data_IF_781508028780
#
_entry.id   IF_781508028780
#
_cell.length_a   1.000
_cell.length_b   1.000
_cell.length_c   1.000
_cell.angle_alpha   90.00
_cell.angle_beta   90.00
_cell.angle_gamma   90.00
#
_symmetry.space_group_name_H-M   'P 1'
#
loop_
_entity.id
_entity.type
_entity.pdbx_description
1 polymer ?
#
# COMPACT_ATOMS: atom_id res chain seq x y z
N UNK A 1 21.41 35.33 13.65
CA UNK A 1 20.12 34.82 13.93
C UNK A 1 18.95 35.09 13.77
N UNK A 2 18.64 36.21 14.29
CA UNK A 2 17.84 36.85 14.28
C UNK A 2 17.20 37.87 13.21
N UNK A 3 18.01 38.41 11.83
CA UNK A 3 17.35 38.30 10.61
C UNK A 3 16.82 37.49 9.58
N UNK A 4 17.38 36.09 10.15
CA UNK A 4 17.33 35.10 9.43
C UNK A 4 15.08 34.43 9.67
N UNK A 5 15.11 34.63 11.08
CA UNK A 5 14.15 34.72 11.64
C UNK A 5 12.96 35.88 10.89
N UNK A 6 13.46 36.81 11.13
CA UNK A 6 12.18 37.84 10.78
C UNK A 6 12.09 38.10 9.06
N UNK A 7 13.14 37.17 8.42
CA UNK A 7 12.86 36.69 6.77
C UNK A 7 11.67 35.31 6.74
N UNK A 8 11.96 34.59 7.08
CA UNK A 8 11.30 33.66 7.46
C UNK A 8 9.73 33.74 7.59
N UNK A 9 9.58 34.70 8.86
CA UNK A 9 8.44 35.13 9.04
C UNK A 9 7.40 36.20 8.24
N UNK A 10 8.22 37.35 7.55
CA UNK A 10 8.24 37.51 6.11
C UNK A 10 7.59 36.77 5.02
N UNK A 11 8.04 35.57 4.51
CA UNK A 11 7.90 34.97 3.61
C UNK A 11 6.77 34.11 3.73
N UNK A 12 6.05 34.09 5.03
CA UNK A 12 5.23 33.36 5.50
C UNK A 12 3.98 34.28 5.62
N UNK A 13 4.49 35.01 5.81
CA UNK A 13 2.81 36.08 5.78
C UNK A 13 2.84 36.87 4.74
N UNK A 14 3.81 36.81 3.35
CA UNK A 14 3.52 37.03 2.51
C UNK A 14 2.96 36.43 1.20
N UNK A 15 3.15 34.79 1.51
CA UNK A 15 2.33 34.21 0.88
C UNK A 15 0.59 33.75 1.85
N UNK A 16 0.46 34.53 3.07
CA UNK A 16 -0.74 34.20 3.64
C UNK A 16 -0.64 33.18 4.48
N UNK A 17 0.06 32.53 4.86
CA UNK A 17 0.35 31.18 5.52
C UNK A 17 0.28 31.46 6.96
N UNK A 18 -0.36 30.41 7.51
CA UNK A 18 -0.15 30.90 9.34
C UNK A 18 -0.30 29.32 9.98
N UNK A 19 0.74 29.41 10.43
CA UNK A 19 0.91 28.12 11.35
C UNK A 19 0.39 27.98 12.89
N UNK A 20 -0.14 27.20 12.53
CA UNK A 20 -0.73 26.72 14.26
C UNK A 20 -0.06 25.41 14.69
N UNK A 21 0.30 25.79 16.18
CA UNK A 21 1.21 25.01 16.86
C UNK A 21 0.74 23.77 17.64
N UNK A 22 -0.55 24.05 17.29
CA UNK A 22 -1.61 23.10 18.75
C UNK A 22 -2.44 22.33 17.01
N UNK A 23 -1.75 22.95 15.55
CA UNK A 23 -2.77 22.15 14.63
C UNK A 23 -2.57 20.42 14.88
N UNK A 24 -1.44 19.81 15.50
CA UNK A 24 -1.20 18.90 15.42
C UNK A 24 -1.28 18.16 16.66
N UNK A 25 -2.22 17.14 17.35
CA UNK A 25 -1.94 16.47 18.37
C UNK A 25 -0.62 15.86 18.67
N UNK A 26 -0.28 14.72 17.41
CA UNK A 26 1.08 14.17 17.76
C UNK A 26 2.31 14.85 17.92
N UNK A 27 3.12 14.10 19.00
CA UNK A 27 4.36 14.42 19.50
C UNK A 27 5.19 14.61 17.97
N UNK A 28 5.36 13.84 16.95
CA UNK A 28 6.16 13.69 15.51
C UNK A 28 5.85 14.78 14.79
N UNK A 29 4.24 15.33 14.82
CA UNK A 29 4.08 17.04 13.51
C UNK A 29 4.20 17.96 14.70
N UNK A 30 5.23 18.34 15.86
CA UNK A 30 5.20 19.23 16.81
C UNK A 30 5.90 20.47 15.60
N UNK A 31 5.51 21.67 15.75
CA UNK A 31 6.25 22.49 14.90
C UNK A 31 7.21 23.37 15.25
N UNK A 32 8.32 22.78 15.34
CA UNK A 32 9.37 22.82 15.81
C UNK A 32 9.97 23.80 14.86
N UNK A 33 11.40 25.17 15.25
CA UNK A 33 12.13 25.57 14.71
C UNK A 33 12.26 25.24 13.30
N UNK A 34 13.35 24.06 13.49
CA UNK A 34 13.36 23.46 12.11
C UNK A 34 12.41 23.09 10.84
N UNK A 35 11.05 22.79 11.66
CA UNK A 35 9.80 22.36 10.81
C UNK A 35 9.63 23.96 10.21
N UNK A 36 9.38 25.07 11.20
CA UNK A 36 9.43 26.67 10.45
C UNK A 36 10.19 26.65 9.13
N UNK A 37 11.56 26.89 9.88
CA UNK A 37 13.09 26.92 8.92
C UNK A 37 12.46 26.28 7.66
N UNK A 38 11.93 25.22 7.50
CA UNK A 38 11.84 24.14 6.49
C UNK A 38 10.72 24.45 5.28
N UNK A 39 9.96 25.28 6.17
CA UNK A 39 8.71 25.46 5.45
C UNK A 39 8.99 26.86 4.52
N UNK A 40 9.60 28.05 5.30
CA UNK A 40 10.18 29.18 4.95
C UNK A 40 11.07 28.71 3.35
N UNK A 41 11.96 28.16 3.58
CA UNK A 41 12.78 27.81 2.67
C UNK A 41 12.50 27.38 1.44
N UNK A 42 11.75 26.67 1.77
CA UNK A 42 10.85 25.81 0.26
C UNK A 42 10.15 26.71 -0.29
N UNK A 43 9.45 27.85 0.41
CA UNK A 43 8.17 28.51 0.25
C UNK A 43 8.93 29.63 -0.38
N UNK A 44 9.94 30.05 0.22
CA UNK A 44 11.04 31.22 -1.02
C UNK A 44 11.74 30.55 -2.14
N UNK A 45 12.27 29.32 -2.42
CA UNK A 45 12.08 28.83 -3.51
C UNK A 45 11.41 28.82 -4.50
N UNK A 46 10.16 28.42 -3.93
CA UNK A 46 9.10 28.60 -5.11
C UNK A 46 8.63 29.97 -5.39
N UNK A 47 8.76 30.59 -4.58
CA UNK A 47 7.84 32.25 -5.07
C UNK A 47 9.35 32.55 -6.21
N UNK A 48 10.35 32.49 -6.21
CA UNK A 48 11.39 32.43 -6.52
C UNK A 48 11.27 31.94 -7.99
N UNK A 49 10.73 30.87 -7.94
CA UNK A 49 10.84 29.68 -9.17
C UNK A 49 9.94 30.33 -10.18
N UNK A 50 8.28 30.58 -9.13
CA UNK A 50 7.40 30.52 -10.00
C UNK A 50 7.57 32.41 -10.77
N UNK A 51 8.18 33.55 -9.87
CA UNK A 51 8.95 34.36 -10.27
C UNK A 51 9.39 34.23 -11.69
N UNK A 52 10.85 33.41 -11.63
CA UNK A 52 11.27 33.72 -12.66
C UNK A 52 10.69 32.99 -13.96
N UNK A 53 10.06 32.30 -13.75
CA UNK A 53 9.33 31.41 -14.56
C UNK A 53 8.14 32.35 -15.75
N UNK A 54 7.56 33.09 -14.48
CA UNK A 54 6.77 34.11 -15.23
C UNK A 54 7.31 35.54 -15.64
N UNK A 55 8.05 35.62 -15.45
CA UNK A 55 8.60 36.95 -15.56
C UNK A 55 8.20 37.85 -14.59
N UNK A 56 7.96 37.93 -13.24
CA UNK A 56 7.79 38.74 -12.16
C UNK A 56 8.38 38.48 -11.24
N UNK A 57 8.16 40.02 -10.19
CA UNK A 57 9.05 39.95 -9.13
C UNK A 57 8.36 39.23 -7.67
N UNK A 58 8.99 38.72 -7.02
CA UNK A 58 8.50 37.86 -6.03
C UNK A 58 7.54 38.39 -5.18
N UNK A 59 7.27 39.65 -4.97
CA UNK A 59 6.12 40.52 -4.18
C UNK A 59 5.07 40.64 -5.14
N UNK A 60 4.76 40.16 -6.42
CA UNK A 60 3.99 40.38 -7.51
C UNK A 60 3.17 38.95 -7.48
N UNK A 61 4.01 37.46 -7.46
CA UNK A 61 3.93 36.46 -7.21
C UNK A 61 3.10 36.08 -5.96
N UNK A 62 3.55 36.83 -4.82
CA UNK A 62 2.45 36.64 -3.74
C UNK A 62 1.57 37.40 -3.26
N UNK A 63 1.17 38.64 -4.11
CA UNK A 63 0.18 39.59 -4.11
C UNK A 63 -0.80 39.04 -4.63
N UNK A 64 -0.80 37.97 -6.22
CA UNK A 64 -1.90 37.33 -7.23
C UNK A 64 -2.14 35.82 -6.51
N UNK A 65 -3.24 35.78 -6.20
CA UNK A 65 -3.80 34.74 -5.60
C UNK A 65 -3.68 33.34 -6.39
N UNK A 66 -3.77 33.12 -7.86
CA UNK A 66 -3.65 32.23 -8.60
C UNK A 66 -2.18 31.57 -8.30
N UNK A 67 -0.83 32.41 -8.70
CA UNK A 67 0.35 32.34 -7.98
C UNK A 67 0.80 31.64 -6.94
N UNK A 68 0.16 32.27 -6.11
CA UNK A 68 0.41 31.95 -4.35
C UNK A 68 -0.16 30.69 -4.14
N UNK A 69 -1.14 30.07 -4.79
CA UNK A 69 -2.08 28.92 -4.62
C UNK A 69 -0.78 27.73 -5.51
N UNK A 70 -0.41 28.52 -6.55
CA UNK A 70 0.81 27.60 -7.32
C UNK A 70 2.08 27.54 -6.71
N UNK A 71 2.53 28.58 -5.66
CA UNK A 71 3.83 28.12 -4.87
C UNK A 71 3.51 27.24 -3.93
N UNK A 72 2.41 27.54 -3.14
CA UNK A 72 1.56 26.58 -2.53
C UNK A 72 2.09 24.65 -2.31
N UNK A 73 1.38 24.63 -3.47
CA UNK A 73 1.34 23.70 -4.64
C UNK A 73 2.44 23.01 -4.44
N UNK A 74 3.44 24.13 -5.34
CA UNK A 74 4.78 22.76 -5.74
C UNK A 74 5.52 23.11 -4.00
N UNK A 75 5.39 23.86 -3.11
CA UNK A 75 6.09 23.58 -2.06
C UNK A 75 5.48 22.12 -1.09
N UNK A 76 4.18 22.13 -1.42
CA UNK A 76 4.14 20.83 -0.66
C UNK A 76 4.52 19.12 -0.92
N UNK A 77 4.39 19.40 -2.46
CA UNK A 77 4.98 18.49 -3.33
C UNK A 77 6.83 18.70 -3.04
N UNK A 78 7.38 19.42 -3.38
CA UNK A 78 8.77 19.75 -2.86
C UNK A 78 9.16 19.02 -1.61
N UNK A 79 8.56 19.42 -0.36
CA UNK A 79 8.30 18.89 0.98
C UNK A 79 8.56 17.50 1.34
N UNK A 80 7.19 16.86 0.39
CA UNK A 80 7.07 15.88 0.50
C UNK A 80 8.56 14.98 -0.08
N UNK A 81 8.72 15.21 -1.36
CA UNK A 81 9.86 14.71 -2.42
C UNK A 81 11.34 14.86 -1.39
N UNK A 82 11.45 15.81 -0.71
CA UNK A 82 12.95 16.47 0.33
C UNK A 82 12.10 14.90 1.66
N UNK A 83 11.14 14.47 1.79
CA UNK A 83 10.77 13.76 2.67
C UNK A 83 10.96 14.62 4.27
N UNK A 84 10.60 15.76 3.98
CA UNK A 84 10.40 16.76 5.37
C UNK A 84 9.24 16.71 5.37
N UNK A 85 8.36 15.57 5.86
CA UNK A 85 7.35 15.43 6.21
C UNK A 85 6.20 15.92 7.37
N UNK A 86 6.90 16.10 8.14
CA UNK A 86 6.70 17.10 9.13
C UNK A 86 5.85 18.30 8.60
N UNK A 87 6.48 19.65 8.17
CA UNK A 87 6.76 20.28 7.31
C UNK A 87 5.73 20.21 5.92
N UNK A 88 5.65 19.20 5.72
CA UNK A 88 4.53 19.12 4.25
C UNK A 88 3.15 18.62 4.91
N UNK A 89 3.17 18.48 5.86
CA UNK A 89 1.77 18.31 6.56
C UNK A 89 1.47 19.61 7.24
N UNK A 90 2.20 20.21 7.78
CA UNK A 90 1.76 21.43 8.47
C UNK A 90 1.60 22.66 7.27
N UNK A 91 2.73 22.69 6.19
CA UNK A 91 1.92 23.64 4.70
C UNK A 91 1.08 23.02 4.26
N UNK A 92 0.14 21.30 4.01
CA UNK A 92 -0.73 21.25 3.28
C UNK A 92 -1.65 21.82 4.06
N UNK A 93 -2.03 21.41 5.58
CA UNK A 93 -2.74 21.84 6.35
C UNK A 93 -3.09 23.57 6.33
N UNK A 94 -2.07 24.52 5.71
CA UNK A 94 -2.21 25.89 6.49
C UNK A 94 -2.75 26.24 4.48
N UNK A 95 -2.23 25.42 3.68
CA UNK A 95 -2.81 26.07 2.59
C UNK A 95 -3.98 26.62 2.59
N UNK A 96 -5.06 25.77 3.08
CA UNK A 96 -6.50 25.78 2.66
C UNK A 96 -6.92 25.04 1.39
N UNK A 97 -6.15 24.57 0.38
CA UNK A 97 -6.27 24.02 -0.83
C UNK A 97 -6.86 22.33 -0.40
N UNK A 98 -7.87 22.17 -1.26
CA UNK A 98 -8.87 21.24 -1.42
C UNK A 98 -7.95 20.15 -2.75
N UNK A 99 -6.69 20.49 -3.22
CA UNK A 99 -6.69 19.91 -4.48
C UNK A 99 -6.24 18.97 -4.21
N UNK A 100 -6.54 17.55 -4.91
CA UNK A 100 -6.58 16.13 -4.54
C UNK A 100 -5.39 15.62 -4.74
N UNK A 101 -4.20 16.39 -5.09
CA UNK A 101 -2.58 16.23 -5.10
C UNK A 101 -2.18 16.55 -3.70
N UNK A 102 -2.66 17.38 -2.63
CA UNK A 102 -2.08 18.53 -1.89
C UNK A 102 -2.31 17.22 -0.72
N UNK A 103 -4.18 16.83 -1.09
CA UNK A 103 -4.77 15.99 0.05
C UNK A 103 -4.14 14.72 0.02
N UNK A 104 -3.63 13.75 -0.97
CA UNK A 104 -2.70 12.84 -1.34
C UNK A 104 -1.52 13.20 -0.68
N UNK A 105 -0.54 13.63 -0.85
CA UNK A 105 0.66 14.49 -0.30
C UNK A 105 0.21 14.61 1.63
N UNK A 106 -0.42 15.01 1.69
CA UNK A 106 -0.15 15.40 3.20
C UNK A 106 -1.01 13.78 4.19
N UNK A 107 -2.30 13.16 3.38
CA UNK A 107 -2.36 11.89 3.73
C UNK A 107 -0.99 11.05 4.31
N UNK A 108 -0.08 11.15 2.95
CA UNK A 108 0.97 9.85 3.05
C UNK A 108 2.19 11.19 3.98
N UNK A 109 2.03 12.14 4.32
CA UNK A 109 3.01 12.48 5.29
C UNK A 109 2.65 12.23 6.87
N UNK A 110 1.42 12.27 6.84
CA UNK A 110 0.38 11.30 8.14
C UNK A 110 1.18 10.41 8.47
N UNK A 111 0.56 9.24 7.45
CA UNK A 111 0.70 7.81 7.04
C UNK A 111 2.19 7.92 7.48
N UNK A 112 3.19 8.11 6.94
CA UNK A 112 4.36 7.57 7.18
C UNK A 112 4.97 8.31 8.37
N UNK A 113 4.42 9.05 8.95
CA UNK A 113 4.47 10.16 10.72
C UNK A 113 3.85 9.26 11.62
N UNK A 114 2.42 8.13 11.04
CA UNK A 114 1.64 7.73 11.76
C UNK A 114 1.11 8.49 12.62
N UNK A 115 0.62 9.72 12.57
CA UNK A 115 0.15 10.87 12.95
C UNK A 115 -1.53 10.29 13.00
N UNK A 116 -2.26 9.01 13.20
CA UNK A 116 -4.08 8.81 13.26
C UNK A 116 -4.62 9.22 13.28
N UNK A 117 -4.57 10.35 14.45
CA UNK A 117 -5.88 11.00 15.24
C UNK A 117 -5.83 12.12 13.76
N UNK A 118 -4.83 12.72 13.51
CA UNK A 118 -4.91 13.62 12.64
C UNK A 118 -5.33 13.73 10.83
N UNK A 119 -4.66 11.99 11.17
CA UNK A 119 -5.26 11.48 9.64
C UNK A 119 -6.62 11.29 9.43
N UNK A 120 -7.41 10.82 10.55
CA UNK A 120 -8.71 10.24 10.83
C UNK A 120 -10.11 11.85 10.58
N UNK A 121 -8.90 12.59 11.53
CA UNK A 121 -9.80 14.20 11.08
C UNK A 121 -9.40 14.86 9.86
N UNK A 122 -8.54 14.33 8.74
CA UNK A 122 -7.94 15.10 7.55
C UNK A 122 -9.31 14.41 6.82
N UNK A 123 -9.29 12.91 6.72
CA UNK A 123 -10.34 12.23 6.44
C UNK A 123 -12.01 12.78 6.47
N UNK A 124 -12.11 12.64 7.79
CA UNK A 124 -13.57 13.26 7.80
C UNK A 124 -14.08 14.69 7.75
N UNK A 125 -12.98 15.52 7.80
CA UNK A 125 -13.33 16.58 7.06
C UNK A 125 -13.26 16.80 5.65
N UNK A 126 -12.37 15.99 4.68
CA UNK A 126 -12.53 16.00 3.17
C UNK A 126 -13.29 15.29 2.91
N UNK A 127 -14.20 14.30 3.60
CA UNK A 127 -15.52 13.56 3.13
C UNK A 127 -16.81 14.51 3.44
N UNK A 128 -16.78 15.51 4.27
CA UNK A 128 -17.99 16.25 4.22
C UNK A 128 -17.78 16.93 3.05
N UNK A 129 -17.06 17.61 2.29
CA UNK A 129 -17.10 18.03 0.73
C UNK A 129 -18.22 17.32 -0.07
N UNK A 130 -19.42 18.00 -0.27
CA UNK A 130 -20.21 16.98 -1.57
C UNK A 130 -19.34 17.35 -3.03
N UNK A 131 -18.40 18.29 -3.28
CA UNK A 131 -18.08 17.87 -4.58
C UNK A 131 -16.89 17.38 -4.80
N UNK A 132 -16.46 16.66 -3.95
CA UNK A 132 -14.75 15.72 -3.87
C UNK A 132 -15.39 14.95 -4.73
N UNK A 133 -14.08 15.19 -5.64
CA UNK A 133 -13.84 13.95 -7.46
C UNK A 133 -14.09 12.54 -6.69
N UNK A 134 -14.71 11.59 -7.75
CA UNK A 134 -15.03 10.26 -7.16
C UNK A 134 -13.32 9.32 -6.87
N UNK A 135 -12.73 9.82 -7.62
CA UNK A 135 -11.54 9.52 -7.59
C UNK A 135 -10.19 9.96 -6.08
N UNK A 136 -10.87 10.86 -6.04
CA UNK A 136 -10.47 11.39 -4.32
C UNK A 136 -11.11 10.38 -3.01
N UNK A 137 -12.47 10.28 -3.36
CA UNK A 137 -13.18 9.52 -2.46
C UNK A 137 -12.58 8.11 -2.25
N UNK A 138 -12.48 7.50 -3.26
CA UNK A 138 -11.80 6.17 -3.54
C UNK A 138 -10.36 6.15 -2.68
N UNK A 139 -9.56 6.84 -2.98
CA UNK A 139 -7.84 7.05 -2.45
C UNK A 139 -8.73 7.58 -1.06
N UNK A 140 -9.63 8.11 -0.25
CA UNK A 140 -9.97 8.12 1.03
C UNK A 140 -10.08 6.80 1.66
N UNK A 141 -11.17 6.49 0.66
CA UNK A 141 -11.23 4.89 1.00
C UNK A 141 -10.38 3.87 1.30
N UNK A 142 -10.00 3.91 0.11
CA UNK A 142 -8.12 3.12 0.23
C UNK A 142 -7.20 3.37 1.12
N UNK A 143 -7.36 4.73 2.04
CA UNK A 143 -6.25 4.84 3.00
C UNK A 143 -7.25 4.35 4.11
N UNK A 144 -8.54 4.42 4.24
CA UNK A 144 -9.38 4.20 5.52
C UNK A 144 -9.59 2.70 5.61
N UNK A 145 -9.28 1.82 4.56
CA UNK A 145 -9.30 0.43 4.80
C UNK A 145 -7.83 -0.02 4.69
N UNK A 146 -6.82 0.63 4.07
CA UNK A 146 -5.66 0.41 4.57
C UNK A 146 -4.83 0.50 6.36
N UNK A 147 -5.37 1.82 6.97
CA UNK A 147 -5.01 1.34 8.25
C UNK A 147 -6.42 1.29 9.24
N UNK A 148 -7.26 0.49 8.40
CA UNK A 148 -8.91 -0.18 8.97
C UNK A 148 -9.60 0.99 10.11
N UNK A 149 -9.23 2.06 9.61
CA UNK A 149 -10.07 3.10 10.21
C UNK A 149 -11.19 4.17 9.74
N UNK A 150 -12.41 3.98 11.02
CA UNK A 150 -13.41 4.97 10.44
C UNK A 150 -13.87 4.15 9.22
N UNK A 151 -14.16 2.94 8.41
CA UNK A 151 -15.05 2.38 7.95
C UNK A 151 -16.58 2.74 7.75
N UNK A 152 -17.77 3.19 6.96
CA UNK A 152 -18.92 3.37 7.23
C UNK A 152 -19.53 2.44 6.59
N UNK A 153 -20.67 2.41 6.61
CA UNK A 153 -21.68 1.13 5.57
C UNK A 153 -21.95 1.81 3.84
N UNK A 154 -21.93 2.91 4.09
CA UNK A 154 -22.35 4.48 3.09
C UNK A 154 -21.06 4.07 2.18
N UNK A 155 -19.86 3.25 2.77
CA UNK A 155 -18.73 3.27 1.81
C UNK A 155 -18.64 2.05 0.77
N UNK A 156 -19.87 1.13 0.56
CA UNK A 156 -20.19 0.30 -0.15
C UNK A 156 -20.61 1.10 -1.83
N UNK A 157 -21.16 2.52 -1.57
CA UNK A 157 -21.30 3.17 -2.06
C UNK A 157 -20.70 3.39 -3.47
N UNK A 158 -18.99 3.81 -2.78
CA UNK A 158 -17.99 3.48 -3.77
C UNK A 158 -18.02 2.34 -4.69
N UNK A 159 -18.12 1.38 -4.26
CA UNK A 159 -18.06 0.71 -5.01
C UNK A 159 -19.15 -0.14 -6.43
N UNK A 160 -21.00 -0.05 -5.30
CA UNK A 160 -21.73 -0.55 -6.08
C UNK A 160 -22.83 0.60 -5.86
N UNK A 161 -23.36 1.45 -6.87
CA UNK A 161 -23.84 2.15 -6.60
C UNK A 161 -25.73 1.72 -6.53
N UNK A 162 -26.24 3.12 -5.75
CA UNK A 162 -27.97 2.23 -5.28
C UNK A 162 -27.64 1.56 -4.16
N UNK A 163 -29.03 1.01 -3.26
CA UNK A 163 -29.39 0.53 -2.45
C UNK A 163 -28.55 -0.95 -2.59
N UNK A 164 -28.03 -1.17 -1.09
CA UNK A 164 -26.79 -2.30 -0.80
C UNK A 164 -27.75 -3.73 -1.56
N UNK A 165 -26.83 -4.85 -1.93
CA UNK A 165 -27.73 -5.62 -2.75
C UNK A 165 -28.09 -6.80 -1.62
N UNK A 166 -28.98 -7.90 -1.91
CA UNK A 166 -28.89 -8.90 -0.92
C UNK A 166 -28.35 -10.00 -1.19
N UNK A 167 -27.65 -9.97 -1.88
CA UNK A 167 -26.51 -11.28 -2.02
C UNK A 167 -24.91 -10.24 -2.96
N UNK A 168 -23.77 -11.32 -1.98
CA UNK A 168 -22.60 -11.08 -2.80
C UNK A 168 -22.70 -11.00 -4.17
N UNK A 169 -23.20 -12.18 -4.89
CA UNK A 169 -22.95 -12.14 -6.12
C UNK A 169 -23.92 -11.44 -6.71
N UNK A 170 -25.02 -10.58 -6.35
CA UNK A 170 -25.38 -9.47 -6.92
C UNK A 170 -24.75 -8.25 -7.36
N UNK A 171 -24.06 -8.38 -5.67
CA UNK A 171 -22.94 -7.34 -5.30
C UNK A 171 -21.75 -7.00 -6.74
N UNK A 172 -21.28 -8.26 -6.88
CA UNK A 172 -20.21 -8.25 -7.57
C UNK A 172 -20.90 -8.16 -9.24
N UNK A 173 -21.79 -8.97 -9.38
CA UNK A 173 -22.24 -8.36 -10.81
C UNK A 173 -22.27 -6.93 -11.16
N UNK A 174 -22.75 -6.03 -10.22
CA UNK A 174 -23.13 -4.52 -10.59
C UNK A 174 -21.26 -3.93 -10.30
N UNK A 175 -20.12 -4.54 -10.11
CA UNK A 175 -18.63 -3.80 -10.37
C UNK A 175 -18.62 -4.07 -12.01
N UNK A 176 -17.56 -3.17 -12.38
CA UNK A 176 -17.37 -1.67 -11.47
C UNK A 176 -17.83 -0.52 -11.68
N UNK A 177 -18.41 0.25 -10.35
CA UNK A 177 -19.24 1.16 -10.37
C UNK A 177 -18.37 2.63 -11.26
N UNK A 178 -19.09 3.10 -12.48
CA UNK A 178 -18.77 4.01 -13.46
C UNK A 178 -17.99 5.01 -13.02
N UNK A 179 -17.13 5.60 -14.04
CA UNK A 179 -16.25 6.41 -13.54
C UNK A 179 -15.07 6.50 -12.77
N UNK A 180 -14.64 5.03 -12.32
CA UNK A 180 -13.69 5.01 -11.17
C UNK A 180 -12.68 4.00 -12.48
N UNK A 181 -11.60 4.46 -12.59
CA UNK A 181 -10.41 3.95 -13.09
C UNK A 181 -9.94 2.85 -11.98
N UNK A 182 -10.17 1.72 -11.95
CA UNK A 182 -10.09 0.43 -10.44
C UNK A 182 -8.01 0.31 -10.46
N UNK A 183 -7.60 -0.10 -12.30
CA UNK A 183 -6.50 -0.22 -12.78
C UNK A 183 -6.15 1.15 -13.60
N UNK A 184 -4.44 2.22 -13.24
CA UNK A 184 -4.66 3.18 -14.03
C UNK A 184 -4.07 2.42 -15.12
N UNK A 185 -4.88 3.30 -16.46
CA UNK A 185 -5.03 3.10 -17.93
C UNK A 185 -3.42 2.46 -18.35
N UNK A 186 -2.72 3.60 -18.58
CA UNK A 186 -1.13 2.91 -18.35
C UNK A 186 -0.84 1.38 -18.01
N UNK A 187 -1.11 0.68 -17.01
CA UNK A 187 -0.71 -0.17 -16.54
C UNK A 187 -1.08 -1.68 -17.36
N UNK A 188 -2.85 -1.07 -16.97
CA UNK A 188 -3.64 -2.15 -18.18
C UNK A 188 -3.43 -2.01 -19.55
N UNK A 189 -3.16 -1.20 -20.20
CA UNK A 189 -2.32 -0.74 -21.46
C UNK A 189 -1.04 -1.97 -21.37
N UNK A 190 -0.04 -1.71 -20.26
CA UNK A 190 1.51 -2.50 -20.66
C UNK A 190 1.17 -3.55 -20.34
N UNK A 191 0.17 -4.20 -19.62
CA UNK A 191 -0.49 -5.54 -19.38
C UNK A 191 -0.71 -6.26 -19.99
N UNK A 192 -1.41 -5.42 -20.94
CA UNK A 192 -2.38 -6.00 -22.58
C UNK A 192 -1.46 -6.15 -23.41
N UNK A 193 -0.32 -5.14 -23.34
CA UNK A 193 0.77 -5.35 -24.40
C UNK A 193 1.88 -5.84 -23.95
N UNK A 194 2.01 -6.50 -23.15
CA UNK A 194 2.82 -7.98 -22.42
C UNK A 194 2.15 -9.18 -23.16
N UNK A 195 1.28 -9.23 -23.62
CA UNK A 195 0.63 -10.53 -24.50
C UNK A 195 0.17 -10.21 -25.57
N UNK A 196 1.01 -9.36 -26.08
CA UNK A 196 0.40 -8.90 -27.78
C UNK A 196 -1.05 -9.00 -27.53
N UNK A 197 -1.86 -8.33 -26.62
CA UNK A 197 -2.95 -7.98 -26.84
C UNK A 197 -3.34 -6.43 -27.85
N UNK A 198 -4.18 -6.07 -29.14
CA UNK A 198 -4.95 -4.63 -29.37
C UNK A 198 -5.73 -4.95 -29.88
N UNK A 199 -6.60 -3.61 -29.66
CA UNK A 199 -8.12 -3.39 -30.00
C UNK A 199 -8.98 -3.98 -29.56
N UNK A 200 -10.43 -4.85 -29.50
CA UNK A 200 -11.01 -5.20 -29.22
C UNK A 200 -10.66 -6.11 -28.04
N UNK A 201 -9.52 -7.17 -28.31
CA UNK A 201 -8.75 -7.69 -27.04
C UNK A 201 -7.99 -7.23 -26.00
N UNK A 202 -7.58 -6.38 -26.25
CA UNK A 202 -7.35 -5.48 -25.73
C UNK A 202 -7.82 -4.64 -24.42
N UNK A 203 -9.40 -4.14 -25.12
CA UNK A 203 -10.31 -3.50 -24.13
C UNK A 203 -11.31 -4.56 -23.60
N UNK A 204 -11.31 -5.78 -23.97
CA UNK A 204 -11.79 -7.14 -23.27
C UNK A 204 -10.70 -7.37 -22.10
N UNK A 205 -9.66 -7.49 -22.12
CA UNK A 205 -8.69 -7.75 -21.13
C UNK A 205 -8.76 -7.04 -19.97
N UNK A 206 -8.90 -5.22 -20.69
CA UNK A 206 -8.78 -3.94 -19.51
C UNK A 206 -10.21 -3.33 -18.46
N UNK A 207 -11.09 -4.47 -19.57
CA UNK A 207 -12.20 -4.31 -18.59
C UNK A 207 -12.01 -5.47 -17.75
N UNK A 208 -11.85 -6.77 -18.01
CA UNK A 208 -11.62 -7.88 -16.87
C UNK A 208 -11.13 -7.38 -15.65
N UNK A 209 -9.98 -6.63 -16.04
CA UNK A 209 -8.46 -6.61 -15.35
C UNK A 209 -9.30 -5.68 -13.97
N UNK A 210 -9.87 -4.38 -14.68
CA UNK A 210 -10.50 -3.01 -13.99
C UNK A 210 -11.82 -3.77 -12.99
N UNK A 211 -12.54 -4.97 -13.61
CA UNK A 211 -13.65 -5.69 -12.92
C UNK A 211 -12.88 -6.70 -11.57
N UNK A 212 -11.87 -7.06 -11.52
CA UNK A 212 -11.14 -8.10 -10.96
C UNK A 212 -10.48 -6.98 -10.09
N UNK A 213 -10.07 -6.20 -10.11
CA UNK A 213 -9.28 -5.35 -8.89
C UNK A 213 -10.50 -4.46 -8.21
N UNK A 214 -11.60 -4.13 -8.88
CA UNK A 214 -12.96 -3.74 -8.02
C UNK A 214 -13.21 -4.52 -7.33
N UNK A 215 -13.85 -5.70 -7.58
CA UNK A 215 -13.71 -6.76 -6.75
C UNK A 215 -12.87 -7.07 -5.82
N UNK A 216 -11.90 -7.34 -6.06
CA UNK A 216 -11.05 -7.59 -4.58
C UNK A 216 -10.96 -6.26 -4.03
N UNK A 217 -10.96 -5.15 -4.61
CA UNK A 217 -11.05 -4.16 -3.43
C UNK A 217 -12.17 -3.95 -2.72
N UNK A 218 -13.34 -4.56 -3.18
CA UNK A 218 -14.90 -4.96 -2.62
C UNK A 218 -14.94 -5.59 -1.49
N UNK A 219 -14.10 -6.98 -1.73
CA UNK A 219 -14.43 -7.99 -0.63
C UNK A 219 -13.33 -7.50 0.73
N UNK A 220 -11.99 -6.86 -0.12
CA UNK A 220 -10.95 -6.18 0.93
C UNK A 220 -12.21 -5.68 2.12
N UNK A 221 -12.92 -4.38 1.42
CA UNK A 221 -13.68 -3.58 2.25
C UNK A 221 -14.84 -4.65 2.97
N UNK A 222 -15.59 -5.32 2.87
CA UNK A 222 -16.41 -6.20 3.73
C UNK A 222 -15.76 -6.82 4.64
N UNK A 223 -14.19 -7.11 4.43
CA UNK A 223 -13.70 -7.88 5.68
C UNK A 223 -13.48 -7.21 6.66
N UNK A 224 -12.77 -5.50 5.99
CA UNK A 224 -12.32 -5.10 7.18
C UNK A 224 -13.37 -4.46 7.77
N UNK A 225 -14.43 -3.89 7.28
CA UNK A 225 -15.54 -3.95 7.74
C UNK A 225 -16.35 -4.68 9.07
N UNK A 226 -16.20 -5.83 8.65
CA UNK A 226 -16.97 -6.90 9.49
C UNK A 226 -15.51 -7.29 11.11
N UNK A 227 -14.33 -7.24 10.55
CA UNK A 227 -13.36 -7.61 11.24
C UNK A 227 -12.35 -6.72 11.34
N UNK A 228 -12.23 -5.50 11.95
CA UNK A 228 -11.38 -3.95 11.85
C UNK A 228 -10.52 -4.13 13.03
N UNK A 229 -9.31 -4.74 13.04
CA UNK A 229 -8.38 -4.80 13.83
C UNK A 229 -7.81 -3.91 14.29
N UNK A 230 -8.67 -2.62 14.48
CA UNK A 230 -8.65 -1.02 15.26
C UNK A 230 -9.94 -0.78 16.03
N UNK A 231 -11.11 -2.24 15.98
CA UNK A 231 -12.32 -2.21 17.22
C UNK A 231 -13.04 -1.10 16.03
N UNK A 232 -13.30 -1.13 14.77
CA UNK A 232 -14.10 -0.71 13.73
C UNK A 232 -16.02 -0.35 14.05
N UNK A 233 -16.61 -0.46 13.75
CA UNK A 233 -17.77 0.17 13.59
C UNK A 233 -18.36 -0.89 14.60
N UNK A 234 -18.91 -1.04 16.03
CA UNK A 234 -19.64 -1.99 16.52
C UNK A 234 -20.91 -2.49 16.12
N UNK A 235 -21.47 -3.29 15.78
CA UNK A 235 -23.00 -3.60 15.13
C UNK A 235 -24.09 -2.63 15.39
N UNK A 236 -24.59 -1.76 14.80
CA UNK A 236 -25.50 -0.67 15.02
C UNK A 236 -24.78 0.65 14.87
N UNK A 237 -23.79 0.84 14.43
CA UNK A 237 -22.64 2.27 14.98
C UNK A 237 -22.56 2.57 13.57
N UNK A 238 -23.13 1.53 12.14
CA UNK A 238 -22.65 1.93 10.52
C UNK A 238 -23.72 2.73 9.98
N UNK A 239 -24.75 3.31 10.45
CA UNK A 239 -25.87 4.13 10.09
C UNK A 239 -27.08 3.31 9.44
N UNK A 240 -27.97 4.05 8.59
CA UNK A 240 -29.31 3.27 8.13
C UNK A 240 -29.10 1.56 7.45
N UNK A 241 -27.59 1.78 6.73
CA UNK A 241 -27.55 0.56 5.87
C UNK A 241 -26.49 -0.77 6.27
N UNK A 242 -26.26 -0.35 7.88
CA UNK A 242 -25.39 -1.26 8.59
C UNK A 242 -25.30 -3.05 8.40
N UNK A 243 -26.96 -3.10 9.06
CA UNK A 243 -27.40 -4.52 8.65
C UNK A 243 -27.40 -4.51 7.18
N UNK A 244 -27.37 -4.56 5.94
CA UNK A 244 -27.43 -4.72 4.79
C UNK A 244 -26.17 -5.11 4.50
N UNK A 245 -24.76 -4.09 4.92
CA UNK A 245 -23.95 -4.72 4.63
C UNK A 245 -22.71 -5.82 4.98
N UNK A 246 -23.33 -6.11 6.69
CA UNK A 246 -22.74 -7.02 7.53
C UNK A 246 -23.44 -8.01 7.49
N UNK A 247 -24.80 -8.30 6.25
CA UNK A 247 -25.28 -9.71 5.58
C UNK A 247 -24.30 -9.85 4.48
N UNK A 248 -23.60 -8.95 3.76
CA UNK A 248 -22.80 -9.15 3.06
C UNK A 248 -21.62 -10.05 3.26
N UNK A 249 -21.16 -9.74 4.68
CA UNK A 249 -20.09 -9.52 4.84
C UNK A 249 -19.92 -11.07 5.32
N UNK A 250 -21.21 -11.31 6.11
CA UNK A 250 -21.59 -12.56 6.43
C UNK A 250 -20.96 -14.10 4.96
N UNK A 251 -21.71 -13.74 4.55
CA UNK A 251 -21.42 -14.21 2.92
C UNK A 251 -20.16 -14.45 2.56
N UNK A 252 -18.98 -14.02 2.91
CA UNK A 252 -17.96 -13.89 2.19
C UNK A 252 -17.01 -15.17 2.61
N UNK A 253 -17.22 -15.67 3.49
CA UNK A 253 -16.31 -16.89 4.15
C UNK A 253 -17.31 -18.26 3.19
N UNK A 254 -18.71 -18.13 2.93
CA UNK A 254 -19.40 -19.07 2.16
C UNK A 254 -18.69 -19.09 0.66
N UNK A 255 -18.64 -18.27 0.61
CA UNK A 255 -17.96 -17.51 -1.13
C UNK A 255 -16.65 -17.52 -1.20
N UNK A 256 -15.63 -18.02 -0.43
CA UNK A 256 -14.38 -18.16 -0.77
C UNK A 256 -13.80 -19.71 -0.21
N UNK A 257 -13.81 -20.26 -1.60
CA UNK A 257 -13.06 -21.72 -1.68
C UNK A 257 -11.60 -21.61 -1.06
N UNK A 258 -11.57 -22.11 0.19
CA UNK A 258 -10.29 -22.85 1.00
C UNK A 258 -9.49 -23.59 -0.20
N UNK A 259 -7.89 -23.82 -0.18
CA UNK A 259 -7.32 -25.11 -0.69
C UNK A 259 -7.76 -26.31 0.53
N UNK A 260 -6.95 -27.33 0.14
CA UNK A 260 -6.81 -28.46 0.86
C UNK A 260 -5.28 -28.43 1.56
N UNK A 261 -5.48 -28.23 2.83
CA UNK A 261 -4.42 -27.88 3.61
C UNK A 261 -3.56 -29.05 4.24
N UNK A 262 -3.32 -30.20 3.58
CA UNK A 262 -3.15 -31.51 3.66
C UNK A 262 -1.18 -31.60 3.42
N UNK A 263 -0.89 -30.52 2.50
CA UNK A 263 0.45 -30.31 1.86
C UNK A 263 1.32 -28.89 3.42
N UNK A 264 0.49 -28.12 3.54
CA UNK A 264 0.98 -27.17 5.13
C UNK A 264 0.97 -28.42 5.96
N UNK A 265 0.25 -28.96 6.29
CA UNK A 265 -0.01 -29.92 7.69
C UNK A 265 1.06 -31.15 7.63
N UNK A 266 1.28 -31.60 6.68
CA UNK A 266 2.34 -32.39 6.46
C UNK A 266 3.73 -32.26 6.36
N UNK A 267 4.27 -30.48 5.65
CA UNK A 267 5.25 -30.02 6.27
C UNK A 267 5.60 -29.80 7.79
N UNK A 268 4.47 -29.27 8.06
CA UNK A 268 4.68 -29.26 9.92
C UNK A 268 4.76 -30.18 10.78
N UNK A 269 4.21 -31.58 10.16
CA UNK A 269 4.10 -32.62 11.29
C UNK A 269 5.50 -33.21 10.62
N UNK A 270 6.16 -32.75 9.82
CA UNK A 270 7.37 -33.48 9.78
C UNK A 270 8.17 -32.28 10.14
N UNK A 271 8.08 -31.68 11.42
CA UNK A 271 8.67 -30.95 11.87
C UNK A 271 9.62 -29.71 11.30
N UNK A 272 9.17 -28.99 9.96
CA UNK A 272 9.43 -27.94 8.93
C UNK A 272 9.06 -26.92 9.71
N UNK A 273 9.54 -25.44 9.65
CA UNK A 273 9.19 -24.20 9.31
C UNK A 273 8.16 -24.47 8.42
N UNK A 274 7.59 -23.33 7.72
CA UNK A 274 6.69 -22.93 6.81
C UNK A 274 7.12 -21.45 6.42
N UNK A 275 7.61 -20.78 5.26
CA UNK A 275 7.23 -20.20 4.29
C UNK A 275 6.59 -19.73 3.70
N UNK A 276 5.13 -18.87 3.73
CA UNK A 276 3.95 -19.02 2.93
C UNK A 276 4.09 -17.48 2.39
N UNK A 277 4.50 -17.72 1.18
CA UNK A 277 4.68 -16.74 0.13
C UNK A 277 3.20 -15.92 -0.31
N UNK A 278 3.28 -14.97 -0.82
CA UNK A 278 2.15 -14.08 -1.88
C UNK A 278 2.92 -13.35 -2.27
N UNK A 279 2.51 -12.70 -3.47
CA UNK A 279 2.52 -11.47 -4.26
C UNK A 279 1.13 -10.70 -4.10
N UNK A 280 1.99 -9.12 -4.65
CA UNK A 280 0.52 -7.93 -3.78
C UNK A 280 -0.74 -8.39 -5.32
N UNK A 281 -1.04 -9.18 -5.11
CA UNK A 281 -2.21 -9.94 -6.49
C UNK A 281 -2.81 -10.70 -5.83
N UNK A 282 -4.50 -11.04 -6.40
CA UNK A 282 -5.55 -11.36 -5.99
C UNK A 282 -5.84 -10.85 -4.40
N UNK A 283 -6.28 -11.53 -3.54
CA UNK A 283 -6.93 -11.34 -2.18
C UNK A 283 -6.15 -11.85 -1.32
N UNK A 284 -4.90 -11.01 -1.13
CA UNK A 284 -4.24 -11.37 0.35
C UNK A 284 -5.22 -11.34 1.54
N UNK A 285 -6.09 -11.04 1.79
CA UNK A 285 -5.99 -10.13 3.17
C UNK A 285 -7.10 -12.00 3.88
N UNK A 286 -7.38 -12.56 2.69
CA UNK A 286 -8.12 -13.89 2.42
C UNK A 286 -7.08 -15.21 3.56
N UNK A 287 -5.80 -14.68 3.30
CA UNK A 287 -4.55 -15.05 3.92
C UNK A 287 -4.63 -16.04 5.52
N UNK A 288 -4.88 -15.21 6.20
CA UNK A 288 -5.31 -15.08 8.34
C UNK A 288 -5.97 -17.57 7.91
N UNK A 289 -7.27 -17.32 7.13
CA UNK A 289 -8.08 -18.53 6.70
C UNK A 289 -7.26 -19.79 6.42
N UNK A 290 -6.57 -19.70 6.20
CA UNK A 290 -5.12 -21.00 5.65
C UNK A 290 -4.07 -21.45 6.48
N UNK A 291 -3.91 -20.26 7.33
CA UNK A 291 -2.54 -20.40 8.58
C UNK A 291 -2.69 -21.14 9.50
N UNK A 292 -4.14 -21.17 10.14
CA UNK A 292 -4.32 -21.96 11.00
C UNK A 292 -3.82 -23.00 11.13
N UNK A 293 -4.22 -23.42 9.88
CA UNK A 293 -4.34 -25.16 9.25
C UNK A 293 -3.14 -26.11 10.04
N UNK A 294 -1.92 -25.53 10.01
CA UNK A 294 -0.66 -26.47 9.99
C UNK A 294 -0.81 -26.43 11.60
N UNK A 295 -1.50 -25.75 12.44
CA UNK A 295 -0.70 -25.79 14.03
C UNK A 295 0.33 -24.90 14.20
N UNK A 296 0.95 -24.41 14.09
CA UNK A 296 2.15 -23.48 14.16
C UNK A 296 2.12 -22.33 14.33
N UNK A 297 2.87 -21.68 15.31
CA UNK A 297 2.98 -20.51 15.86
C UNK A 297 3.02 -19.48 14.79
N UNK A 298 2.42 -17.96 14.58
CA UNK A 298 2.65 -17.59 13.29
C UNK A 298 3.56 -16.10 13.80
N UNK A 299 4.42 -15.97 12.82
CA UNK A 299 5.72 -14.85 12.58
C UNK A 299 5.01 -13.89 11.76
N UNK A 300 4.00 -13.08 12.22
CA UNK A 300 3.64 -12.22 10.84
C UNK A 300 4.33 -11.14 10.38
N UNK A 301 4.80 -10.47 9.39
CA UNK A 301 5.75 -9.39 8.75
C UNK A 301 4.65 -8.30 8.77
N UNK A 302 4.90 -7.29 9.38
CA UNK A 302 3.93 -6.00 9.30
C UNK A 302 4.87 -4.47 8.75
N UNK A 303 4.16 -3.60 8.39
CA UNK A 303 5.03 -2.40 8.51
C UNK A 303 4.44 -1.72 8.75
N UNK A 304 3.49 -1.46 9.89
CA UNK A 304 2.65 -0.94 10.67
C UNK A 304 2.56 -0.83 12.09
N UNK A 305 3.37 -2.22 12.29
CA UNK A 305 3.15 -2.48 13.77
C UNK A 305 4.45 -2.69 14.01
N UNK A 306 4.72 -2.51 15.51
CA UNK A 306 6.30 -2.25 16.50
C UNK A 306 6.53 -4.34 16.10
N UNK A 307 7.41 -4.20 16.56
CA UNK A 307 8.08 -5.77 16.61
C UNK A 307 7.38 -6.07 17.87
N UNK A 308 6.91 -7.43 18.22
CA UNK A 308 6.47 -8.37 19.34
C UNK A 308 6.38 -9.73 18.88
N UNK A 309 7.83 -9.88 19.23
CA UNK A 309 8.03 -11.32 19.49
C UNK A 309 8.16 -12.53 20.43
N UNK A 310 7.88 -11.98 21.50
CA UNK A 310 7.63 -12.69 22.91
C UNK A 310 6.15 -12.85 22.51
N UNK A 311 5.10 -12.52 21.92
CA UNK A 311 3.73 -13.05 22.05
C UNK A 311 3.65 -14.22 21.53
N UNK A 312 3.05 -15.34 22.49
CA UNK A 312 3.00 -16.74 22.55
C UNK A 312 2.73 -17.62 21.52
N UNK A 313 1.81 -16.87 20.66
CA UNK A 313 1.00 -17.64 19.17
C UNK A 313 1.27 -17.20 18.23
N UNK A 314 0.97 -15.69 18.22
CA UNK A 314 0.97 -14.76 17.37
C UNK A 314 1.78 -13.66 17.54
N UNK A 315 3.17 -13.86 16.73
CA UNK A 315 4.44 -12.85 16.75
C UNK A 315 4.50 -11.97 15.84
N UNK A 316 5.17 -10.56 15.86
CA UNK A 316 4.82 -9.57 15.01
C UNK A 316 5.99 -9.10 14.75
N UNK A 317 6.85 -9.04 13.16
CA UNK A 317 8.04 -8.37 13.12
C UNK A 317 7.56 -7.40 12.05
N UNK A 318 7.72 -6.33 12.97
CA UNK A 318 7.72 -4.54 12.35
C UNK A 318 9.02 -4.30 11.24
N UNK A 319 8.78 -3.82 9.92
CA UNK A 319 9.59 -3.24 9.39
C UNK A 319 10.16 -2.20 9.46
N UNK A 320 9.98 -1.47 10.99
CA UNK A 320 10.77 0.01 11.15
C UNK A 320 11.41 -0.34 12.63
N UNK A 321 12.41 0.36 12.71
CA UNK A 321 13.00 0.99 13.69
C UNK A 321 14.61 -0.11 13.54
N UNK A 322 14.98 -1.12 14.60
CA UNK A 322 16.01 -1.53 14.65
C UNK A 322 15.71 -3.24 14.08
N UNK A 323 15.33 -2.83 12.59
CA UNK A 323 14.62 -3.78 11.85
C UNK A 323 15.69 -4.92 11.48
N UNK A 324 16.43 -4.48 11.15
CA UNK A 324 18.06 -5.64 11.47
C UNK A 324 18.06 -6.82 12.67
N UNK A 325 18.16 -5.79 13.91
CA UNK A 325 18.23 -6.64 14.98
C UNK A 325 17.16 -7.78 14.95
N UNK A 326 15.87 -7.42 15.09
CA UNK A 326 14.47 -7.76 15.27
C UNK A 326 14.08 -9.03 14.07
N UNK A 327 14.98 -8.61 12.95
CA UNK A 327 14.90 -9.76 11.89
C UNK A 327 15.62 -10.87 12.27
N UNK A 328 17.21 -10.94 12.69
CA UNK A 328 17.83 -11.61 13.33
C UNK A 328 16.99 -12.04 14.81
N UNK A 329 16.99 -11.79 15.51
CA UNK A 329 15.70 -12.36 16.47
C UNK A 329 15.00 -13.33 16.11
N UNK A 330 13.82 -12.75 15.04
CA UNK A 330 12.97 -13.75 14.53
C UNK A 330 13.48 -15.15 13.76
N UNK A 331 14.69 -14.83 12.93
CA UNK A 331 15.50 -16.19 12.02
C UNK A 331 15.81 -17.19 13.28
N UNK A 332 16.29 -16.73 15.16
CA UNK A 332 17.05 -17.60 15.60
C UNK A 332 15.75 -17.88 16.14
N UNK A 333 14.34 -17.50 16.52
CA UNK A 333 13.14 -17.94 16.65
C UNK A 333 12.81 -19.35 15.55
N UNK A 334 12.54 -19.36 14.30
CA UNK A 334 12.99 -20.05 13.35
C UNK A 334 13.93 -21.13 13.43
N UNK A 335 15.03 -21.18 13.92
CA UNK A 335 16.07 -21.97 14.32
C UNK A 335 15.76 -22.82 15.24
N UNK A 336 15.34 -22.48 16.12
CA UNK A 336 14.41 -23.21 17.51
C UNK A 336 13.89 -24.38 17.44
N UNK A 337 12.49 -23.83 17.19
CA UNK A 337 11.04 -24.23 16.62
C UNK A 337 10.56 -23.66 15.65
N UNK A 338 10.24 -24.62 14.97
CA UNK A 338 9.14 -24.81 13.98
C UNK A 338 7.98 -23.21 13.86
N UNK A 339 8.17 -22.19 12.74
CA UNK A 339 7.27 -21.24 12.87
C UNK A 339 6.25 -21.70 11.53
N UNK A 340 4.85 -20.90 11.39
CA UNK A 340 4.41 -20.45 10.03
C UNK A 340 5.17 -18.94 9.59
N UNK A 341 5.82 -18.26 8.45
CA UNK A 341 6.13 -16.72 8.05
C UNK A 341 5.05 -17.01 7.27
N UNK A 342 4.50 -15.51 7.23
CA UNK A 342 3.64 -15.05 5.84
C UNK A 342 4.32 -13.72 5.35
N UNK A 343 4.92 -13.89 4.39
CA UNK A 343 5.88 -12.65 3.57
C UNK A 343 5.00 -12.20 2.34
N UNK A 344 5.87 -11.29 1.78
CA UNK A 344 5.28 -10.57 0.32
C UNK A 344 6.64 -10.29 -0.27
N UNK A 345 7.40 -11.05 -0.74
CA UNK A 345 9.11 -10.64 -1.43
C UNK A 345 8.71 -9.53 -2.27
N UNK A 346 8.14 -9.17 -3.09
CA UNK A 346 7.75 -8.00 -3.78
C UNK A 346 6.99 -6.88 -3.34
N UNK A 347 7.67 -6.56 -2.12
CA UNK A 347 7.10 -5.80 -1.01
C UNK A 347 8.53 -4.49 -0.67
N UNK A 348 8.01 -3.77 -0.64
CA UNK A 348 9.05 -2.25 -0.63
C UNK A 348 9.70 -1.82 0.20
N UNK A 349 9.04 -2.58 1.34
CA UNK A 349 9.72 -2.42 2.72
C UNK A 349 10.80 -3.34 3.46
N UNK A 350 11.61 -3.60 2.87
CA UNK A 350 12.49 -4.09 3.57
C UNK A 350 13.83 -3.97 3.04
N UNK A 351 14.96 -3.93 4.42
CA UNK A 351 16.45 -3.27 4.49
C UNK A 351 17.24 -4.08 3.51
N UNK A 352 16.96 -4.94 2.59
CA UNK A 352 18.01 -5.81 1.58
C UNK A 352 16.79 -6.52 0.48
N UNK A 353 17.72 -6.51 -1.15
CA UNK A 353 16.89 -6.74 -1.89
C UNK A 353 17.61 -7.20 -2.69
N UNK A 354 17.84 -8.22 -4.21
CA UNK A 354 18.59 -8.54 -5.03
C UNK A 354 17.30 -8.35 -6.12
N UNK A 355 17.92 -7.57 -7.42
CA UNK A 355 17.42 -7.47 -8.66
C UNK A 355 17.50 -8.88 -9.22
N UNK A 356 16.07 -9.31 -9.75
CA UNK A 356 16.50 -10.55 -10.97
C UNK A 356 15.49 -9.50 -12.36
N UNK A 357 16.19 -10.51 -13.39
CA UNK A 357 15.30 -10.10 -14.27
C UNK A 357 13.81 -10.76 -14.59
N UNK A 358 12.59 -10.11 -15.10
CA UNK A 358 11.48 -10.65 -14.82
C UNK A 358 10.82 -9.88 -16.24
N UNK A 359 10.44 -10.72 -17.18
CA UNK A 359 9.82 -10.22 -18.43
C UNK A 359 10.53 -9.20 -18.84
N UNK A 360 11.65 -8.97 -19.16
CA UNK A 360 12.52 -8.53 -19.55
C UNK A 360 13.33 -6.80 -18.58
N UNK A 361 12.78 -7.53 -17.62
CA UNK A 361 12.53 -5.49 -16.39
C UNK A 361 13.01 -6.23 -15.36
N UNK A 362 13.99 -5.50 -14.69
CA UNK A 362 14.64 -5.40 -13.45
C UNK A 362 13.46 -5.15 -12.73
N UNK A 363 13.13 -6.57 -11.30
CA UNK A 363 12.51 -6.54 -10.70
C UNK A 363 13.49 -6.93 -9.19
N UNK A 364 13.60 -5.97 -8.47
CA UNK A 364 14.12 -6.06 -6.89
C UNK A 364 13.34 -7.19 -6.02
N UNK A 365 13.65 -8.28 -5.43
CA UNK A 365 12.61 -9.02 -4.40
C UNK A 365 13.51 -8.94 -3.15
N UNK A 366 12.53 -8.72 -2.30
CA UNK A 366 13.50 -8.76 -0.55
C UNK A 366 13.91 -10.11 0.27
N UNK A 367 14.90 -10.08 0.21
CA UNK A 367 15.96 -11.02 0.58
C UNK A 367 15.04 -12.34 2.06
N UNK A 368 14.55 -11.40 2.87
CA UNK A 368 14.22 -11.78 3.66
C UNK A 368 13.32 -13.06 3.84
N UNK A 369 12.93 -13.52 2.62
CA UNK A 369 11.68 -14.31 2.83
C UNK A 369 12.61 -15.89 2.20
N UNK A 370 13.68 -15.59 1.59
CA UNK A 370 14.60 -16.78 1.43
C UNK A 370 15.67 -17.08 2.95
N UNK A 371 16.15 -16.00 3.35
CA UNK A 371 16.75 -16.56 4.29
C UNK A 371 16.00 -17.06 5.65
N UNK A 372 14.91 -16.56 5.33
CA UNK A 372 14.19 -17.26 6.77
C UNK A 372 13.81 -18.62 6.58
N UNK A 373 13.22 -18.95 4.74
CA UNK A 373 13.11 -20.34 4.55
C UNK A 373 14.29 -21.40 4.86
N UNK A 374 15.46 -21.00 4.46
CA UNK A 374 16.27 -21.91 4.91
C UNK A 374 17.27 -21.65 6.24
N UNK A 375 16.88 -20.77 7.18
CA UNK A 375 17.10 -20.58 8.51
C UNK A 375 16.35 -21.65 8.79
N UNK A 376 14.99 -21.51 8.98
CA UNK A 376 14.09 -22.39 9.77
C UNK A 376 14.30 -23.78 8.81
N UNK A 377 14.58 -24.40 8.30
CA UNK A 377 14.36 -25.53 7.38
C UNK A 377 13.30 -25.72 7.02
N UNK A 378 12.84 -24.69 6.12
CA UNK A 378 11.12 -24.54 5.78
C UNK A 378 10.77 -25.55 4.67
N UNK A 379 9.64 -25.70 4.83
CA UNK A 379 8.90 -25.95 3.23
C UNK A 379 8.12 -24.51 2.95
N UNK A 380 8.53 -24.33 1.47
CA UNK A 380 8.04 -22.78 0.96
C UNK A 380 6.67 -23.31 0.53
N UNK A 381 6.21 -22.15 0.39
CA UNK A 381 4.57 -22.30 -0.18
C UNK A 381 4.42 -21.15 -0.95
N UNK A 382 3.63 -20.85 -1.88
CA UNK A 382 2.94 -19.85 -2.66
C UNK A 382 1.53 -19.73 -2.14
N UNK A 383 0.81 -18.94 -1.71
CA UNK A 383 -0.64 -18.58 -2.15
C UNK A 383 -1.01 -17.49 -2.75
N UNK A 384 -2.34 -17.58 -3.19
CA UNK A 384 -3.18 -16.40 -4.29
C UNK A 384 -4.24 -17.28 -4.58
N UNK A 385 -5.56 -15.85 -5.03
CA UNK A 385 -6.65 -16.41 -5.35
C UNK A 385 -6.90 -16.15 -6.50
N UNK A 386 -7.77 -17.46 -7.30
CA UNK A 386 -8.64 -17.45 -8.09
C UNK A 386 -9.80 -17.22 -8.27
N UNK A 387 -10.57 -16.76 -9.58
CA UNK A 387 -11.88 -16.69 -9.95
C UNK A 387 -12.22 -18.17 -10.55
N UNK A 388 -13.27 -19.19 -9.81
CA UNK A 388 -14.05 -19.93 -10.65
C UNK A 388 -15.08 -19.86 -11.16
N UNK A 389 -15.40 -20.81 -12.58
CA UNK A 389 -16.48 -20.79 -13.36
C UNK A 389 -18.01 -20.74 -12.38
N UNK A 390 -17.31 -21.06 -11.61
CA UNK A 390 -19.00 -21.17 -10.71
C UNK A 390 -19.19 -19.80 -9.99
N UNK A 391 -18.27 -18.77 -10.00
CA UNK A 391 -18.24 -17.04 -9.19
C UNK A 391 -17.92 -16.92 -8.49
N UNK A 392 -17.33 -18.49 -7.35
CA UNK A 392 -16.37 -17.77 -6.30
C UNK A 392 -14.92 -17.93 -6.57
N UNK A 393 -14.85 -17.18 -5.03
CA UNK A 393 -13.12 -17.19 -5.48
C UNK A 393 -12.78 -18.32 -4.81
N UNK A 394 -11.49 -19.15 -5.40
CA UNK A 394 -10.52 -20.05 -5.03
C UNK A 394 -9.39 -19.32 -3.86
N UNK A 395 -8.66 -19.90 -3.37
CA UNK A 395 -7.71 -19.90 -2.30
C UNK A 395 -6.90 -20.99 -2.75
N UNK A 396 -5.78 -20.90 -3.79
CA UNK A 396 -4.98 -21.97 -4.00
C UNK A 396 -3.58 -21.69 -3.75
N UNK A 397 -2.90 -22.77 -3.45
CA UNK A 397 -1.64 -22.76 -2.97
C UNK A 397 -0.42 -24.37 -4.21
N UNK A 398 0.91 -23.43 -4.31
CA UNK A 398 1.65 -24.13 -4.64
C UNK A 398 2.71 -24.70 -4.42
N UNK A 399 3.05 -25.85 -3.98
CA UNK A 399 4.49 -26.04 -3.31
C UNK A 399 5.75 -25.33 -4.28
N UNK A 400 6.94 -25.05 -3.02
CA UNK A 400 8.05 -24.79 -3.76
C UNK A 400 9.40 -25.41 -3.31
N UNK A 401 10.07 -25.24 -2.91
CA UNK A 401 11.30 -25.28 -2.75
C UNK A 401 11.28 -25.68 -1.24
N UNK A 402 11.84 -27.04 -0.62
CA UNK A 402 12.69 -27.35 0.87
C UNK A 402 13.75 -26.70 1.25
N UNK A 403 14.05 -26.63 2.29
CA UNK A 403 15.42 -25.83 2.65
C UNK A 403 15.94 -27.09 3.67
N UNK A 404 16.86 -27.91 3.15
CA UNK A 404 17.37 -29.49 3.78
C UNK A 404 18.61 -28.67 4.37
N UNK A 405 18.69 -30.07 5.67
CA UNK A 405 19.80 -29.69 6.45
C UNK A 405 20.92 -30.02 5.36
N UNK A 406 21.85 -29.35 5.42
CA UNK A 406 23.34 -29.92 4.80
C UNK A 406 23.13 -29.38 3.34
N UNK A 407 22.21 -28.69 2.96
CA UNK A 407 21.71 -28.81 1.26
C UNK A 407 22.55 -27.64 1.21
N UNK A 408 22.86 -27.37 -0.11
CA UNK A 408 23.22 -26.14 -0.89
C UNK A 408 22.83 -24.96 -0.59
N UNK A 409 22.52 -23.79 0.09
CA UNK A 409 22.16 -22.83 0.12
C UNK A 409 22.02 -21.59 -1.34
N UNK A 410 23.54 -21.82 -2.26
CA UNK A 410 23.19 -20.84 -3.40
C UNK A 410 22.26 -21.86 -4.26
N UNK A 411 22.08 -23.01 -4.23
CA UNK A 411 21.09 -24.02 -4.83
C UNK A 411 19.76 -23.50 -4.65
N UNK A 412 19.79 -23.73 -2.67
CA UNK A 412 18.26 -23.24 -2.79
C UNK A 412 17.80 -21.87 -3.03
N UNK A 413 18.34 -20.98 -2.69
CA UNK A 413 18.27 -19.30 -3.00
C UNK A 413 18.17 -19.21 -5.18
N UNK A 414 18.40 -19.63 -5.75
CA UNK A 414 18.25 -20.12 -7.02
C UNK A 414 16.80 -20.87 -7.33
N UNK A 415 16.48 -21.82 -6.53
CA UNK A 415 15.50 -22.31 -6.47
C UNK A 415 14.15 -21.58 -6.20
N UNK A 416 13.99 -21.08 -4.89
CA UNK A 416 13.78 -20.18 -4.31
C UNK A 416 13.08 -19.03 -5.55
N UNK A 417 13.88 -18.23 -6.28
CA UNK A 417 13.81 -17.25 -6.84
C UNK A 417 12.64 -17.75 -8.55
N UNK A 418 13.32 -18.90 -8.46
CA UNK A 418 12.78 -19.34 -9.88
C UNK A 418 11.61 -19.63 -9.85
N UNK A 419 11.32 -20.11 -8.66
CA UNK A 419 9.61 -20.64 -8.08
C UNK A 419 8.88 -19.39 -8.32
N UNK A 420 9.27 -18.31 -7.44
CA UNK A 420 8.56 -17.43 -6.79
C UNK A 420 8.54 -16.12 -8.30
N UNK A 421 9.64 -16.60 -9.20
CA UNK A 421 9.32 -15.65 -10.43
C UNK A 421 8.16 -16.41 -11.38
N UNK A 422 7.99 -17.73 -11.37
CA UNK A 422 6.99 -18.54 -11.77
C UNK A 422 5.81 -18.41 -11.28
N UNK A 423 5.50 -17.99 -10.32
CA UNK A 423 4.00 -17.64 -9.52
C UNK A 423 3.85 -16.50 -9.64
N UNK A 424 4.54 -15.37 -10.17
CA UNK A 424 4.13 -14.21 -10.54
C UNK A 424 4.19 -14.24 -12.55
N UNK A 425 5.08 -14.93 -13.07
CA UNK A 425 4.79 -14.87 -14.25
C UNK A 425 2.89 -16.09 -14.64
N UNK A 426 2.75 -16.62 -13.99
CA UNK A 426 1.61 -17.47 -13.80
C UNK A 426 0.25 -16.25 -13.85
N UNK A 427 0.58 -15.55 -12.72
CA UNK A 427 -0.28 -14.08 -12.31
C UNK A 427 -0.11 -13.22 -13.42
N UNK A 428 0.86 -12.78 -13.94
CA UNK A 428 0.41 -11.61 -15.34
C UNK A 428 0.30 -12.22 -16.38
N UNK A 429 0.03 -13.76 -16.43
CA UNK A 429 0.14 -14.67 -17.89
C UNK A 429 -1.84 -15.22 -17.70
N UNK A 430 -1.84 -15.67 -16.42
CA UNK A 430 -3.19 -15.33 -16.53
C UNK A 430 -4.68 -14.92 -16.57
N UNK A 431 -5.30 -15.86 -16.30
CA UNK A 431 -6.85 -14.98 -16.38
C UNK A 431 -7.24 -12.94 -15.48
N UNK A 432 -7.13 -12.25 -16.24
CA UNK A 432 -6.81 -10.42 -15.81
C UNK A 432 -7.75 -10.17 -14.05
N UNK A 433 -9.23 -11.05 -14.44
CA UNK A 433 -9.84 -10.99 -12.97
C UNK A 433 -9.13 -11.55 -11.80
N UNK A 434 -7.84 -12.36 -11.96
CA UNK A 434 -7.39 -12.47 -11.28
C UNK A 434 -6.00 -11.93 -10.57
N UNK A 435 -5.51 -10.77 -11.21
CA UNK A 435 -4.45 -10.32 -11.50
C UNK A 435 -4.29 -9.14 -10.01
N UNK A 436 -5.59 -8.53 -10.00
CA UNK A 436 -6.15 -6.99 -8.94
C UNK A 436 -4.83 -6.47 -8.27
N UNK A 437 -4.37 -5.66 -9.55
CA UNK A 437 -2.85 -5.29 -9.43
C UNK A 437 -3.15 -3.91 -8.27
N UNK A 438 -2.01 -4.17 -7.57
CA UNK A 438 -1.93 -3.46 -6.30
C UNK A 438 -0.85 -2.44 -5.45
N UNK A 439 0.04 -2.56 -6.22
CA UNK A 439 1.52 -2.75 -5.57
C UNK A 439 2.21 -3.40 -5.35
N UNK A 440 3.73 -3.50 -5.08
CA UNK A 440 4.66 -4.54 -5.01
C UNK A 440 5.50 -4.74 -6.64
N UNK A 441 5.36 -5.96 -7.27
CA UNK A 441 5.75 -5.80 -8.34
C UNK A 441 5.37 -5.40 -9.90
N UNK A 442 4.24 -4.87 -9.42
CA UNK A 442 3.29 -4.61 -10.55
C UNK A 442 3.81 -3.03 -11.21
N UNK A 443 4.39 -2.42 -10.35
CA UNK A 443 5.10 -0.65 -10.91
C UNK A 443 6.07 -1.09 -11.90
N UNK A 444 6.79 -2.22 -11.69
CA UNK A 444 8.15 -2.84 -12.43
C UNK A 444 8.15 -3.30 -13.93
N UNK A 445 6.59 -3.75 -14.25
CA UNK A 445 6.10 -4.00 -15.19
C UNK A 445 5.89 -3.03 -16.50
N UNK A 446 5.88 -1.65 -15.54
CA UNK A 446 5.77 -0.24 -16.69
C UNK A 446 6.91 -0.16 -17.73
N UNK A 447 6.42 0.34 -18.83
CA UNK A 447 7.41 0.75 -19.44
C UNK A 447 8.00 2.14 -18.72
N UNK A 448 9.36 2.76 -18.61
CA UNK A 448 9.77 3.89 -18.21
C UNK A 448 8.98 5.12 -18.92
N UNK A 449 8.36 6.01 -18.11
CA UNK A 449 7.91 6.60 -18.52
C UNK A 449 8.94 7.89 -19.36
N UNK A 450 8.29 7.90 -20.73
CA UNK A 450 8.80 9.36 -21.13
C UNK A 450 9.14 10.42 -20.48
N UNK A 451 10.16 11.04 -20.12
CA UNK A 451 10.22 12.29 -19.00
C UNK A 451 9.13 12.99 -19.01
N UNK A 452 8.00 12.95 -18.15
CA UNK A 452 7.07 13.69 -18.02
C UNK A 452 5.89 13.14 -17.46
N UNK A 453 5.54 11.91 -17.22
CA UNK A 453 4.20 11.48 -16.91
C UNK A 453 4.49 10.88 -15.06
N UNK A 454 4.30 11.82 -14.36
CA UNK A 454 4.65 11.23 -12.88
C UNK A 454 3.70 10.44 -12.31
N UNK A 455 4.23 8.83 -12.38
CA UNK A 455 3.61 7.66 -11.96
C UNK A 455 2.98 7.89 -10.55
N UNK A 456 2.30 7.97 -9.42
CA UNK A 456 1.40 7.96 -8.53
C UNK A 456 2.08 6.60 -7.62
N UNK A 457 3.02 7.07 -7.18
CA UNK A 457 3.55 5.48 -6.07
C UNK A 457 3.43 5.71 -4.94
N UNK A 458 2.55 4.87 -4.44
CA UNK A 458 2.33 4.06 -3.46
C UNK A 458 2.71 3.54 -2.33
N UNK A 459 3.89 3.41 -2.43
CA UNK A 459 5.07 2.68 -2.03
C UNK A 459 6.49 3.81 -2.17
N UNK A 460 7.10 4.58 -0.66
CA UNK A 460 7.81 5.30 -0.21
C UNK A 460 9.24 4.56 -1.05
N UNK A 461 10.75 4.84 -0.42
CA UNK A 461 11.11 5.81 -1.74
C UNK A 461 12.50 4.74 -2.46
N UNK A 462 13.08 5.10 -3.48
CA UNK A 462 14.13 4.79 -4.07
C UNK A 462 15.70 4.93 -3.31
N UNK A 463 15.84 3.78 -3.29
CA UNK A 463 17.58 3.85 -2.89
C UNK A 463 18.42 4.62 -3.64
N UNK A 464 18.94 5.53 -2.48
CA UNK A 464 20.11 6.20 -3.10
C UNK A 464 21.18 5.48 -3.57
N UNK A 465 21.41 5.03 -4.62
CA UNK A 465 22.80 4.36 -5.16
C UNK A 465 24.10 5.37 -4.59
N UNK A 466 24.87 4.36 -3.63
CA UNK A 466 26.39 4.89 -2.99
C UNK A 466 27.13 5.05 -4.33
N UNK A 467 27.35 6.27 -4.49
CA UNK A 467 28.74 6.60 -5.76
C UNK A 467 30.04 6.37 -4.64
N UNK A 468 30.47 5.40 -4.82
CA UNK A 468 32.36 5.28 -4.50
C UNK A 468 32.78 5.78 -5.23
N UNK A 469 33.75 6.66 -5.32
CA UNK A 469 35.17 7.21 -5.56
C UNK A 469 35.91 7.98 -4.71
N UNK A 470 37.21 7.81 -3.91
CA UNK A 470 38.18 7.93 -4.02
C UNK A 470 38.94 9.67 -4.05
N UNK A 471 38.82 10.13 -2.76
CA UNK A 471 40.34 10.83 -2.64
C UNK A 471 40.43 10.88 -0.89
#
# INVERSE_FOLDING_TARGET
MDDQVDTDAAVLAGVGVTLDPARFPEPQLALTDEVRAAIAAILRQRVDHVAGELGLAPAAVMARPGTCRRVMLEGVIALHDAEALAACAHLAAASGLTHPRVIILWVRALEALRAVSSLVELITRVESDPDLPAKSRRNLLDLRMHNQTGLKAADHHVFVPGPVPGTLAEALARLPAPGIDWVPRAMAEALAGQRGLSGAAAEDFIAKLNWGRAAVDYLTFLKYYAWPASGGPEPGQGGPEDAAVRALTRQLKDFVVTPDPNPMVAAAQAGRSIILTSAHAGLPVVAPWIMTDPGLPLIGISAKSPTDLAHPTEKTLGTHGNFQADFLRAVKLLRRDPHLVQLMPDGGFGGASTTHAFRGRPLPLGQGAVTMAWQGRAAVFFFNTRWRADGRLEVYICEGPVAEAGGDRAAFDAAFHAFYLGCLDDIVMGPPEDMAPGGGFWRHLLAEPAQGAGFFNLAGPATLAASDSRN
#
